data_IF_797824353267
#
_entry.id   IF_797824353267
#
_cell.length_a   1.000
_cell.length_b   1.000
_cell.length_c   1.000
_cell.angle_alpha   90.00
_cell.angle_beta   90.00
_cell.angle_gamma   90.00
#
_symmetry.space_group_name_H-M   'P 1'
#
loop_
_entity.id
_entity.type
_entity.pdbx_description
1 polymer ?
#
# COMPACT_ATOMS: atom_id res chain seq x y z
N UNK A 1 -57.85 -8.28 67.56
CA UNK A 1 -57.63 -8.99 66.53
C UNK A 1 -57.22 -7.65 65.64
N UNK A 2 -56.13 -7.36 65.17
CA UNK A 2 -55.66 -6.13 64.78
C UNK A 2 -55.60 -6.66 63.13
N UNK A 3 -56.14 -6.06 62.30
CA UNK A 3 -56.65 -5.61 61.00
C UNK A 3 -55.21 -5.59 59.98
N UNK A 4 -54.70 -6.99 59.42
CA UNK A 4 -53.51 -7.29 58.62
C UNK A 4 -53.60 -6.62 57.18
N UNK A 5 -54.70 -5.98 57.04
CA UNK A 5 -55.13 -5.47 55.52
C UNK A 5 -54.29 -4.10 54.14
N UNK A 6 -53.98 -3.47 55.27
CA UNK A 6 -53.54 -1.92 54.65
C UNK A 6 -51.79 -2.50 54.83
N UNK A 7 -51.10 -3.42 54.30
CA UNK A 7 -49.60 -2.94 54.21
C UNK A 7 -49.46 -2.61 53.19
N UNK A 8 -49.32 -1.75 53.10
CA UNK A 8 -49.36 -0.18 52.06
C UNK A 8 -48.57 -0.18 50.78
N UNK A 9 -49.77 -1.02 49.93
CA UNK A 9 -49.33 -1.08 48.42
C UNK A 9 -48.39 -0.39 47.55
N UNK A 10 -48.06 1.00 48.27
CA UNK A 10 -47.24 1.83 48.26
C UNK A 10 -45.83 1.59 48.88
N UNK A 11 -45.37 1.13 49.39
CA UNK A 11 -44.44 0.59 49.85
C UNK A 11 -43.93 -0.45 49.44
N UNK A 12 -44.57 -1.50 48.89
CA UNK A 12 -44.50 -2.80 48.26
C UNK A 12 -43.96 -2.05 46.77
N UNK A 13 -44.83 -1.10 46.18
CA UNK A 13 -44.04 -0.64 44.39
C UNK A 13 -42.59 0.30 44.98
N UNK A 14 -43.04 1.00 45.79
CA UNK A 14 -41.15 1.80 46.06
C UNK A 14 -40.06 0.47 46.37
N UNK A 15 -40.42 0.01 47.06
CA UNK A 15 -39.08 -1.29 47.18
C UNK A 15 -38.78 -1.93 46.31
N UNK A 16 -39.86 -2.31 44.96
CA UNK A 16 -39.36 -2.49 43.75
C UNK A 16 -38.83 -1.78 42.91
N UNK A 17 -38.92 -0.38 42.81
CA UNK A 17 -38.55 0.65 41.88
C UNK A 17 -37.21 0.94 42.59
N UNK A 18 -36.71 0.65 43.75
CA UNK A 18 -35.42 1.29 43.88
C UNK A 18 -34.41 -0.07 43.72
N UNK A 19 -35.17 -1.34 43.88
CA UNK A 19 -33.98 -2.37 44.15
C UNK A 19 -33.85 -2.28 42.34
N UNK A 20 -34.77 -1.97 41.44
CA UNK A 20 -34.55 -2.19 39.92
C UNK A 20 -33.47 -1.42 39.49
N UNK A 21 -33.22 -0.52 39.68
CA UNK A 21 -32.24 0.88 39.34
C UNK A 21 -31.41 0.63 40.27
N UNK A 22 -31.24 0.26 40.74
CA UNK A 22 -29.66 -0.34 41.42
C UNK A 22 -29.25 -1.69 40.69
N UNK A 23 -29.81 -2.72 40.02
CA UNK A 23 -29.34 -3.75 39.64
C UNK A 23 -28.86 -3.09 38.25
N UNK A 24 -29.48 -2.47 37.85
CA UNK A 24 -29.78 -1.96 36.69
C UNK A 24 -28.55 -1.12 36.25
N UNK A 25 -28.29 -0.06 36.96
CA UNK A 25 -26.84 0.31 37.48
C UNK A 25 -25.35 -0.22 37.42
N UNK A 26 -25.56 -1.44 38.39
CA UNK A 26 -24.96 -2.46 38.56
C UNK A 26 -24.11 -3.24 37.28
N UNK A 27 -25.71 -3.87 36.87
CA UNK A 27 -25.25 -4.43 35.20
C UNK A 27 -25.12 -3.57 34.46
N UNK A 28 -25.25 -2.68 34.37
CA UNK A 28 -24.73 -1.42 33.41
C UNK A 28 -23.60 -1.06 33.58
N UNK A 29 -23.04 -0.97 34.79
CA UNK A 29 -21.26 -0.58 35.16
C UNK A 29 -20.41 -2.12 35.16
N UNK A 30 -21.01 -2.83 35.04
CA UNK A 30 -20.41 -4.37 35.42
C UNK A 30 -20.12 -4.79 33.60
N UNK A 31 -21.21 -3.85 33.13
CA UNK A 31 -20.72 -4.43 30.74
C UNK A 31 -20.03 -3.25 30.80
N UNK A 32 -20.00 -2.30 31.01
CA UNK A 32 -18.60 -1.27 30.70
C UNK A 32 -18.10 -1.43 31.51
N UNK A 33 -17.51 -2.25 32.30
CA UNK A 33 -16.33 -2.71 32.84
C UNK A 33 -15.09 -3.27 31.79
N UNK A 34 -16.24 -4.43 31.30
CA UNK A 34 -14.92 -4.74 30.27
C UNK A 34 -15.07 -4.07 29.13
N UNK A 35 -14.43 -3.10 29.32
CA UNK A 35 -13.20 -1.98 28.44
C UNK A 35 -12.68 -3.13 27.26
N UNK A 36 -12.86 -3.26 26.36
CA UNK A 36 -11.73 -3.54 25.55
C UNK A 36 -10.22 -3.41 25.78
N UNK A 37 -9.31 -4.24 26.22
CA UNK A 37 -7.81 -3.92 26.09
C UNK A 37 -7.37 -3.17 24.19
N UNK A 38 -6.76 -2.00 24.57
CA UNK A 38 -6.53 -1.32 23.14
C UNK A 38 -5.70 -2.73 22.48
N UNK A 39 -5.95 -4.01 21.72
CA UNK A 39 -5.63 -4.39 20.66
C UNK A 39 -4.70 -3.10 19.77
N UNK A 40 -3.54 -3.29 19.86
CA UNK A 40 -2.51 -2.23 19.08
C UNK A 40 -2.75 -2.74 17.51
N UNK A 41 -3.61 -1.30 17.01
CA UNK A 41 -3.89 -1.86 15.81
C UNK A 41 -3.17 -2.30 14.84
N UNK A 42 -3.61 -3.27 13.73
CA UNK A 42 -2.69 -3.54 12.43
C UNK A 42 -2.32 -2.14 11.59
N UNK A 43 -2.80 -1.32 12.24
CA UNK A 43 -3.01 0.25 11.21
C UNK A 43 -1.84 0.98 11.95
N UNK A 44 -1.67 0.76 13.26
CA UNK A 44 -0.02 1.49 13.96
C UNK A 44 0.63 0.72 13.39
N UNK A 45 0.47 -0.83 13.38
CA UNK A 45 2.16 -1.52 12.95
C UNK A 45 2.61 -1.27 11.43
N UNK A 46 1.12 -0.90 10.49
CA UNK A 46 1.65 -0.43 9.14
C UNK A 46 2.03 0.98 8.67
N UNK A 47 1.60 1.89 9.85
CA UNK A 47 1.79 3.08 9.56
C UNK A 47 3.33 2.96 10.48
N UNK A 48 3.78 2.87 11.59
CA UNK A 48 5.03 2.77 11.77
C UNK A 48 5.71 1.62 10.89
N UNK A 49 5.44 1.00 9.96
CA UNK A 49 6.46 0.41 9.19
C UNK A 49 6.38 1.12 8.07
N UNK A 50 5.41 2.18 7.52
CA UNK A 50 5.37 2.81 6.53
C UNK A 50 6.43 4.42 7.07
N UNK A 51 6.81 4.46 8.25
CA UNK A 51 7.86 6.13 8.94
C UNK A 51 9.10 5.05 8.65
N UNK A 52 9.09 4.38 8.84
CA UNK A 52 10.69 3.17 8.61
C UNK A 52 10.51 3.39 7.18
N UNK A 53 9.61 3.04 6.28
CA UNK A 53 10.22 2.81 4.95
C UNK A 53 10.76 4.31 4.61
N UNK A 54 11.86 4.31 4.82
CA UNK A 54 12.92 5.53 4.61
C UNK A 54 12.30 6.38 3.25
N UNK A 55 12.96 7.51 3.43
CA UNK A 55 13.39 8.79 2.65
C UNK A 55 13.44 8.23 1.10
N UNK A 56 14.14 6.99 0.83
CA UNK A 56 14.69 6.36 0.01
C UNK A 56 13.89 5.39 -0.87
N UNK A 57 13.28 6.64 -1.58
CA UNK A 57 11.96 5.73 -2.63
C UNK A 57 12.72 5.91 -3.73
N UNK A 58 12.64 4.84 -5.08
CA UNK A 58 13.16 4.83 -6.30
C UNK A 58 12.36 4.62 -7.32
N UNK A 59 11.86 4.92 -8.69
CA UNK A 59 11.60 3.98 -9.45
C UNK A 59 12.79 3.73 -10.34
N UNK A 60 13.48 2.49 -10.84
CA UNK A 60 13.96 2.26 -11.99
C UNK A 60 13.45 1.85 -13.26
N UNK A 61 14.04 2.68 -14.51
CA UNK A 61 13.32 1.91 -15.41
C UNK A 61 14.52 1.09 -16.24
N UNK A 62 13.97 0.47 -16.85
CA UNK A 62 14.83 -0.71 -17.28
C UNK A 62 14.85 -0.97 -18.78
N UNK A 63 15.83 -0.86 -19.75
CA UNK A 63 15.75 0.09 -21.06
C UNK A 63 16.51 -1.27 -21.97
N UNK A 64 15.52 -2.03 -23.05
CA UNK A 64 16.52 -2.86 -23.86
C UNK A 64 17.11 -2.27 -25.20
N UNK A 65 18.26 -2.45 -24.98
CA UNK A 65 18.71 -2.00 -25.66
C UNK A 65 19.17 -2.62 -27.55
N UNK A 66 18.87 -3.99 -27.52
CA UNK A 66 18.77 -4.70 -28.79
C UNK A 66 17.69 -4.18 -29.50
N UNK A 67 17.00 -3.26 -29.13
CA UNK A 67 16.16 -2.36 -30.10
C UNK A 67 16.31 -1.33 -30.68
N UNK A 68 17.65 -1.06 -30.33
CA UNK A 68 18.66 0.71 -31.18
C UNK A 68 17.81 1.19 -31.09
N UNK A 69 17.14 2.13 -30.17
CA UNK A 69 16.09 2.68 -30.01
C UNK A 69 16.89 4.25 -30.29
N UNK A 70 16.70 5.50 -30.60
CA UNK A 70 17.51 6.30 -30.86
C UNK A 70 16.85 7.45 -29.48
N UNK A 71 17.74 8.39 -28.76
CA UNK A 71 17.86 8.53 -27.56
C UNK A 71 16.37 9.27 -27.52
N UNK A 72 15.70 9.97 -28.10
CA UNK A 72 14.53 10.93 -28.42
C UNK A 72 13.17 9.56 -27.90
N UNK A 73 13.15 8.21 -28.80
CA UNK A 73 12.52 7.42 -28.66
C UNK A 73 12.96 6.66 -27.32
N UNK A 74 13.84 6.80 -26.42
CA UNK A 74 14.21 6.21 -25.22
C UNK A 74 13.45 6.98 -24.14
N UNK A 75 13.55 8.27 -24.18
CA UNK A 75 13.17 9.24 -23.39
C UNK A 75 11.85 9.29 -23.53
N UNK A 76 11.33 9.15 -24.71
CA UNK A 76 9.66 9.24 -24.31
C UNK A 76 9.11 8.05 -24.13
N UNK A 77 9.37 6.17 -24.34
CA UNK A 77 9.58 5.34 -23.71
C UNK A 77 9.38 5.12 -22.16
N UNK A 78 10.68 5.97 -22.11
CA UNK A 78 11.19 5.80 -20.13
C UNK A 78 9.44 6.93 -19.76
N UNK A 79 9.24 8.29 -20.14
CA UNK A 79 8.10 8.86 -19.78
C UNK A 79 6.93 8.58 -19.92
N UNK A 80 6.64 7.63 -20.72
CA UNK A 80 5.17 6.79 -21.11
C UNK A 80 5.04 5.85 -19.80
N UNK A 81 6.17 4.95 -19.48
CA UNK A 81 6.32 3.91 -18.77
C UNK A 81 5.92 4.75 -17.39
N UNK A 82 6.84 5.36 -16.93
CA UNK A 82 6.58 6.66 -15.31
C UNK A 82 5.37 6.68 -15.15
N UNK A 83 4.83 7.85 -16.31
CA UNK A 83 3.40 8.31 -16.16
C UNK A 83 2.19 6.90 -15.95
N UNK A 84 2.19 5.53 -16.65
CA UNK A 84 1.57 4.62 -16.65
C UNK A 84 1.88 4.05 -14.86
N UNK A 85 3.01 4.03 -14.83
CA UNK A 85 3.32 3.88 -13.20
C UNK A 85 2.57 4.47 -12.44
N UNK A 86 3.22 5.45 -12.29
CA UNK A 86 2.01 6.80 -11.49
C UNK A 86 0.48 6.60 -11.30
N UNK A 87 -0.20 6.43 -12.59
CA UNK A 87 -1.28 6.11 -12.30
C UNK A 87 -1.79 4.23 -11.56
N UNK A 88 -1.02 3.74 -11.92
CA UNK A 88 -0.97 2.36 -11.12
C UNK A 88 -0.80 2.58 -9.62
N UNK A 89 0.28 3.05 -9.12
CA UNK A 89 0.74 3.57 -7.95
C UNK A 89 -0.25 4.24 -7.16
N UNK A 90 -1.51 5.51 -7.85
CA UNK A 90 -2.58 5.99 -7.09
C UNK A 90 -3.30 4.91 -6.61
N UNK A 91 -3.36 3.93 -7.72
CA UNK A 91 -4.47 2.84 -7.37
C UNK A 91 -4.25 1.75 -6.60
N UNK A 92 -2.57 1.15 -6.09
CA UNK A 92 -2.36 0.09 -5.73
C UNK A 92 -1.63 0.40 -4.25
N UNK A 93 -0.91 1.54 -4.65
CA UNK A 93 0.19 2.02 -2.80
C UNK A 93 0.22 3.84 -3.09
N UNK A 94 -0.86 4.36 -2.67
CA UNK A 94 -1.32 5.36 -2.58
C UNK A 94 -0.45 5.80 -1.64
N UNK A 95 -0.28 5.34 -0.16
CA UNK A 95 0.78 6.09 0.92
C UNK A 95 2.11 5.95 0.52
N UNK A 96 2.65 5.17 -0.19
CA UNK A 96 3.99 5.34 -0.66
C UNK A 96 3.95 6.09 -2.07
N UNK A 97 2.94 6.43 -3.01
CA UNK A 97 3.31 7.30 -4.04
C UNK A 97 3.60 8.69 -3.27
N UNK A 98 2.50 9.13 -2.31
CA UNK A 98 2.28 10.49 -1.66
C UNK A 98 4.03 10.72 -1.38
N UNK A 99 4.54 9.36 -0.54
CA UNK A 99 5.95 10.29 0.02
C UNK A 99 6.82 9.99 -1.05
N UNK A 100 6.67 9.18 -2.61
CA UNK A 100 7.47 9.19 -2.92
C UNK A 100 7.44 10.83 -4.08
N UNK A 101 6.35 10.99 -3.80
CA UNK A 101 6.34 12.41 -4.65
C UNK A 101 6.99 13.50 -3.25
N UNK A 102 6.10 13.71 -2.12
CA UNK A 102 7.05 14.22 -1.61
C UNK A 102 8.67 14.75 -1.09
N UNK A 103 9.62 13.49 -1.35
CA UNK A 103 10.69 12.86 -1.72
C UNK A 103 11.59 13.19 -2.87
N UNK A 104 10.83 13.96 -3.46
CA UNK A 104 11.87 14.20 -5.25
C UNK A 104 11.57 13.11 -6.34
N UNK A 105 10.39 12.36 -6.13
CA UNK A 105 10.67 11.18 -7.67
C UNK A 105 11.89 10.65 -8.22
N UNK A 106 12.49 10.08 -7.26
CA UNK A 106 13.56 9.88 -7.53
C UNK A 106 13.57 8.90 -8.93
N UNK A 107 14.37 8.95 -10.10
CA UNK A 107 14.26 7.83 -11.42
C UNK A 107 15.24 7.34 -11.66
N UNK A 108 15.65 6.14 -11.79
CA UNK A 108 17.17 5.81 -12.35
C UNK A 108 16.69 5.33 -13.64
N UNK A 109 17.92 5.44 -14.75
CA UNK A 109 17.58 4.71 -15.92
C UNK A 109 18.63 3.60 -16.34
N UNK A 110 18.55 2.27 -16.26
CA UNK A 110 19.46 1.17 -16.28
C UNK A 110 18.99 0.12 -17.43
N UNK A 111 20.13 -0.53 -18.40
CA UNK A 111 20.14 -1.13 -19.32
C UNK A 111 20.40 -2.71 -19.04
N UNK A 112 19.37 -3.22 -20.10
CA UNK A 112 19.61 -4.75 -20.10
C UNK A 112 19.65 -4.74 -21.56
N UNK A 113 20.01 -6.46 -22.10
CA UNK A 113 20.90 -6.36 -23.85
C UNK A 113 19.70 -6.70 -24.13
N UNK A 114 19.05 -7.28 -24.39
CA UNK A 114 17.45 -8.11 -24.66
C UNK A 114 16.36 -7.98 -23.90
N UNK A 115 14.99 -9.08 -24.98
CA UNK A 115 14.08 -9.25 -24.13
C UNK A 115 13.85 -10.01 -23.28
N UNK A 116 14.93 -10.94 -23.11
CA UNK A 116 14.96 -11.81 -21.98
C UNK A 116 15.49 -11.68 -20.89
N UNK A 117 16.28 -10.65 -20.99
CA UNK A 117 16.69 -9.91 -19.63
C UNK A 117 15.92 -8.98 -19.13
N UNK A 118 15.19 -8.27 -20.06
CA UNK A 118 13.66 -7.90 -19.35
C UNK A 118 12.95 -8.79 -18.87
N UNK A 119 12.70 -10.04 -19.20
CA UNK A 119 11.63 -10.70 -18.82
C UNK A 119 12.20 -10.83 -17.27
N UNK A 120 13.59 -11.54 -17.32
CA UNK A 120 14.26 -12.03 -15.90
C UNK A 120 13.79 -10.96 -14.98
N UNK A 121 14.00 -9.73 -15.40
CA UNK A 121 13.80 -8.51 -14.37
C UNK A 121 12.66 -8.28 -13.55
N UNK A 122 11.72 -8.44 -14.91
CA UNK A 122 10.23 -8.96 -14.20
C UNK A 122 9.52 -9.69 -13.25
N UNK A 123 10.37 -10.67 -13.90
CA UNK A 123 9.98 -11.52 -12.82
C UNK A 123 10.46 -11.85 -11.35
N UNK A 124 12.10 -11.39 -11.52
CA UNK A 124 12.39 -10.71 -10.22
C UNK A 124 11.52 -9.91 -9.39
N UNK A 125 11.44 -8.83 -9.93
CA UNK A 125 9.83 -7.75 -9.74
C UNK A 125 9.11 -7.96 -8.71
N UNK A 126 8.18 -8.92 -9.53
CA UNK A 126 6.99 -9.44 -9.00
C UNK A 126 7.23 -10.66 -7.60
N UNK A 127 8.23 -11.23 -7.82
CA UNK A 127 8.81 -12.49 -6.90
C UNK A 127 8.80 -11.18 -5.55
N UNK A 128 9.48 -10.28 -5.75
CA UNK A 128 9.70 -9.51 -4.75
C UNK A 128 8.30 -8.23 -4.13
N UNK A 129 7.35 -8.36 -4.62
CA UNK A 129 6.24 -8.08 -4.45
C UNK A 129 6.36 -6.17 -4.77
N UNK A 130 7.33 -6.09 -5.68
CA UNK A 130 7.63 -4.65 -6.25
C UNK A 130 6.32 -4.33 -7.29
N UNK A 131 5.49 -3.18 -7.23
CA UNK A 131 4.77 -2.91 -8.58
C UNK A 131 5.67 -2.64 -9.68
N UNK A 132 5.36 -3.51 -11.00
CA UNK A 132 5.56 -3.11 -12.26
C UNK A 132 5.28 -2.91 -13.46
N UNK A 133 5.17 -2.11 -13.93
CA UNK A 133 4.96 -1.81 -15.38
C UNK A 133 5.76 -2.25 -17.09
N UNK A 134 5.22 -2.58 -17.81
CA UNK A 134 5.79 -3.36 -19.11
C UNK A 134 5.45 -2.34 -20.02
N UNK A 135 5.97 -1.54 -20.57
CA UNK A 135 5.47 -1.06 -22.21
C UNK A 135 5.76 -1.71 -23.33
N UNK A 136 4.93 -1.69 -24.31
CA UNK A 136 5.34 -2.41 -25.21
C UNK A 136 4.92 -1.26 -26.21
N UNK A 137 6.02 -1.88 -27.87
CA UNK A 137 5.66 -0.18 -28.87
C UNK A 137 4.12 -1.27 -29.60
N UNK A 138 3.79 0.44 -29.50
CA UNK A 138 2.26 0.07 -30.35
C UNK A 138 2.04 0.10 -32.03
N UNK A 139 3.40 -0.13 -32.54
CA UNK A 139 3.89 -1.18 -34.11
C UNK A 139 4.12 0.55 -35.19
N UNK A 140 4.12 1.84 -34.34
CA UNK A 140 4.41 3.05 -35.21
C UNK A 140 5.79 3.58 -35.59
N UNK A 141 6.11 2.26 -35.04
CA UNK A 141 8.10 2.51 -35.74
C UNK A 141 8.50 1.17 -36.36
N UNK A 142 10.23 1.29 -36.59
CA UNK A 142 10.83 0.30 -37.24
C UNK A 142 11.02 -1.25 -36.43
N UNK A 143 10.94 -0.98 -35.23
CA UNK A 143 10.35 -2.16 -34.34
C UNK A 143 9.36 -2.81 -33.97
N UNK A 144 8.87 -4.40 -34.32
CA UNK A 144 8.10 -5.33 -34.72
C UNK A 144 6.90 -4.33 -33.35
N UNK A 145 5.81 -4.59 -34.12
CA UNK A 145 4.24 -4.53 -32.99
C UNK A 145 4.41 -5.30 -32.08
N UNK A 146 3.90 -4.97 -31.07
CA UNK A 146 4.01 -5.28 -29.66
C UNK A 146 5.05 -6.42 -29.03
N UNK A 147 6.62 -5.45 -29.05
CA UNK A 147 7.86 -5.67 -28.62
C UNK A 147 7.78 -5.20 -27.47
N UNK A 148 7.81 -5.73 -25.97
CA UNK A 148 8.37 -4.97 -25.12
C UNK A 148 9.37 -3.94 -25.16
N UNK A 149 9.23 -2.76 -24.55
CA UNK A 149 10.60 -1.70 -24.95
C UNK A 149 11.22 -1.61 -23.63
N UNK A 150 10.81 -1.09 -22.45
CA UNK A 150 10.90 -0.83 -21.57
C UNK A 150 9.86 -0.81 -19.91
N UNK A 151 10.81 -1.28 -18.78
CA UNK A 151 9.76 -1.78 -17.85
C UNK A 151 10.58 -0.82 -16.58
N UNK A 152 9.01 -0.13 -16.29
CA UNK A 152 9.36 0.77 -14.63
C UNK A 152 9.14 -0.20 -13.91
N UNK A 153 9.70 -0.02 -12.98
CA UNK A 153 9.69 -1.06 -11.23
C UNK A 153 9.96 0.21 -9.95
N UNK A 154 8.16 0.37 -9.11
CA UNK A 154 8.59 1.25 -7.99
C UNK A 154 6.88 1.97 -8.46
N UNK A 155 6.88 2.98 -7.59
CA UNK A 155 7.78 2.98 -6.40
C UNK A 155 7.97 2.71 -5.35
N UNK A 156 9.27 2.00 -4.78
CA UNK A 156 9.50 1.46 -3.69
C UNK A 156 10.53 1.68 -3.13
N UNK A 157 11.23 0.98 -1.91
CA UNK A 157 12.34 1.14 -1.29
C UNK A 157 13.74 0.86 -2.10
N UNK A 158 14.67 1.85 -2.07
CA UNK A 158 15.56 1.55 -3.02
C UNK A 158 16.36 0.81 -2.80
N UNK A 159 16.48 0.09 -1.40
CA UNK A 159 17.34 -1.85 -1.10
C UNK A 159 16.49 -2.61 -1.85
N UNK A 160 15.29 -2.59 -1.56
CA UNK A 160 14.47 -3.84 -1.90
C UNK A 160 14.35 -3.69 -3.35
N UNK A 161 14.35 -2.44 -4.54
CA UNK A 161 14.50 -2.50 -5.83
C UNK A 161 15.89 -2.76 -6.21
N UNK A 162 16.98 -2.49 -5.60
CA UNK A 162 18.42 -2.84 -6.06
C UNK A 162 19.08 -4.06 -5.74
N UNK A 163 18.12 -5.16 -5.02
CA UNK A 163 18.19 -6.89 -5.31
C UNK A 163 18.19 -7.26 -6.40
N UNK A 164 17.04 -6.42 -7.15
CA UNK A 164 16.42 -6.82 -8.68
C UNK A 164 17.28 -6.06 -9.54
N UNK A 165 17.99 -5.04 -9.53
CA UNK A 165 18.25 -4.09 -10.43
C UNK A 165 19.82 -3.79 -10.16
N UNK A 166 19.95 -3.86 -9.25
CA UNK A 166 21.54 -3.49 -8.79
C UNK A 166 22.55 -3.70 -9.33
N UNK A 167 22.34 -4.86 -9.98
CA UNK A 167 23.75 -5.13 -10.70
C UNK A 167 23.80 -4.51 -12.18
N UNK A 168 22.61 -3.96 -12.45
CA UNK A 168 21.97 -3.54 -13.86
C UNK A 168 23.46 -2.12 -14.48
N UNK A 169 24.01 -1.85 -15.62
CA UNK A 169 24.42 -0.69 -16.19
C UNK A 169 23.66 0.34 -15.96
N UNK A 170 23.97 1.57 -15.52
CA UNK A 170 23.30 2.61 -16.19
C UNK A 170 23.09 2.94 -17.56
N UNK A 171 21.68 3.26 -18.31
CA UNK A 171 21.50 3.17 -19.70
C UNK A 171 22.55 4.20 -20.54
#
# INVERSE_FOLDING_TARGET
MLDLSTLDTRAVFCLGTTFGIGVGLCISYFTSSKRKQPEKSTEDEISKYCDTVSSDLKCVIVVRMDLKMGKGKIAAQCGHSVAMMMRRASKYIPKILEKYEKYGQMKVVVKVDDEDGLDEIVNKALEKRLLTNVVHDSGRTQIAAGSKTVCCIGPGNSQTIDLVTGHLKLL
#
